data_IF_896077585662
#
_entry.id   IF_896077585662
#
_cell.length_a   1.000
_cell.length_b   1.000
_cell.length_c   1.000
_cell.angle_alpha   90.00
_cell.angle_beta   90.00
_cell.angle_gamma   90.00
#
_symmetry.space_group_name_H-M   'P 1'
#
loop_
_entity.id
_entity.type
_entity.pdbx_description
1 polymer ?
#
# COMPACT_ATOMS: atom_id res chain seq x y z
N UNK A 1 3.03 16.45 23.05
CA UNK A 1 2.44 15.15 23.34
C UNK A 1 3.39 13.94 23.58
N UNK A 2 3.57 12.98 24.62
CA UNK A 2 3.90 12.19 24.39
C UNK A 2 3.56 10.80 23.42
N UNK A 3 4.14 9.94 23.05
CA UNK A 3 4.30 9.33 21.82
C UNK A 3 3.19 7.90 22.60
N UNK A 4 3.41 7.70 23.88
CA UNK A 4 2.37 6.97 24.82
C UNK A 4 0.70 7.67 24.83
N UNK A 5 0.76 9.01 25.25
CA UNK A 5 -0.61 9.78 25.12
C UNK A 5 -1.00 9.77 23.73
N UNK A 6 0.11 9.48 22.76
CA UNK A 6 -1.20 9.60 21.50
C UNK A 6 -1.62 8.06 21.04
N UNK A 7 -0.48 7.06 21.49
CA UNK A 7 -1.18 5.66 21.69
C UNK A 7 -1.95 5.54 21.99
N UNK A 8 -2.47 5.77 23.47
CA UNK A 8 -3.77 5.83 24.36
C UNK A 8 -4.99 6.43 23.52
N UNK A 9 -4.99 7.65 22.81
CA UNK A 9 -5.99 8.30 22.27
C UNK A 9 -5.98 7.39 21.16
N UNK A 10 -5.12 7.06 20.30
CA UNK A 10 -5.62 6.53 19.00
C UNK A 10 -6.34 4.69 19.56
N UNK A 11 -5.94 4.34 20.77
CA UNK A 11 -6.64 3.10 20.96
C UNK A 11 -8.48 3.64 21.33
N UNK A 12 -8.51 4.43 22.15
CA UNK A 12 -9.66 4.66 22.33
C UNK A 12 -10.71 5.41 21.41
N UNK A 13 -9.93 5.53 20.49
CA UNK A 13 -10.42 6.00 18.77
C UNK A 13 -10.97 5.22 18.01
N UNK A 14 -10.23 3.61 18.47
CA UNK A 14 -10.04 2.75 17.17
C UNK A 14 -11.24 1.40 17.86
N UNK A 15 -11.62 1.95 19.31
CA UNK A 15 -12.72 1.01 20.42
C UNK A 15 -14.19 1.45 19.91
N UNK A 16 -13.99 2.72 19.73
CA UNK A 16 -15.26 3.78 19.21
C UNK A 16 -15.60 3.61 18.14
N UNK A 17 -14.64 3.59 17.17
CA UNK A 17 -14.80 3.47 15.69
C UNK A 17 -15.63 2.22 15.14
N UNK A 18 -14.93 0.54 15.84
CA UNK A 18 -15.06 -0.28 16.02
C UNK A 18 -16.45 -1.05 16.72
N UNK A 19 -17.13 0.33 17.85
CA UNK A 19 -18.40 0.15 18.54
C UNK A 19 -19.23 -0.09 17.37
N UNK A 20 -20.44 -0.61 17.87
CA UNK A 20 -22.04 -0.50 17.42
C UNK A 20 -22.71 0.72 17.42
N UNK A 21 -22.44 1.55 18.65
CA UNK A 21 -23.28 2.86 18.85
C UNK A 21 -22.36 3.86 18.17
N UNK A 22 -23.94 4.75 17.35
CA UNK A 22 -23.60 5.51 16.50
C UNK A 22 -23.16 7.05 17.58
N UNK A 23 -23.25 7.22 18.11
CA UNK A 23 -22.94 8.77 18.83
C UNK A 23 -21.42 8.52 19.16
N UNK A 24 -20.73 7.39 20.13
CA UNK A 24 -19.62 7.25 20.34
C UNK A 24 -18.66 7.20 19.18
N UNK A 25 -18.82 6.32 17.63
CA UNK A 25 -18.03 6.89 16.61
C UNK A 25 -18.36 7.92 16.22
N UNK A 26 -19.20 8.16 15.50
CA UNK A 26 -19.18 10.02 15.63
C UNK A 26 -18.51 10.93 16.40
N UNK A 27 -18.32 10.90 17.87
CA UNK A 27 -17.27 11.28 18.46
C UNK A 27 -15.70 11.07 17.99
N UNK A 28 -15.17 9.92 18.20
CA UNK A 28 -14.31 9.24 17.82
C UNK A 28 -13.81 9.93 16.00
N UNK A 29 -14.98 9.82 15.02
CA UNK A 29 -14.35 10.33 13.65
C UNK A 29 -14.17 11.50 14.11
N UNK A 30 -15.06 12.39 15.17
CA UNK A 30 -14.81 14.06 14.93
C UNK A 30 -13.19 14.38 16.02
N UNK A 31 -12.72 13.73 16.70
CA UNK A 31 -11.77 13.73 17.66
C UNK A 31 -10.18 13.45 16.57
N UNK A 32 -10.99 12.55 15.54
CA UNK A 32 -9.62 11.77 14.70
C UNK A 32 -9.25 13.00 13.67
N UNK A 33 -10.54 13.91 12.96
CA UNK A 33 -10.69 14.36 11.88
C UNK A 33 -9.32 15.66 12.87
N UNK A 34 -9.91 16.44 14.68
CA UNK A 34 -9.15 17.37 14.99
C UNK A 34 -7.82 17.08 15.36
N UNK A 35 -7.61 15.42 15.63
CA UNK A 35 -6.16 15.36 15.96
C UNK A 35 -5.34 15.19 14.82
N UNK A 36 -5.76 14.87 13.50
CA UNK A 36 -5.07 15.22 12.34
C UNK A 36 -4.90 16.50 11.52
N UNK A 37 -5.69 17.45 12.06
CA UNK A 37 -5.58 18.67 11.31
C UNK A 37 -4.72 19.19 12.64
N UNK A 38 -4.34 18.85 13.97
CA UNK A 38 -3.39 19.16 14.74
C UNK A 38 -2.12 19.04 14.65
N UNK A 39 -2.09 17.41 14.55
CA UNK A 39 -1.12 17.03 14.34
C UNK A 39 -0.82 15.81 12.94
N UNK A 40 -1.07 16.03 11.78
CA UNK A 40 -0.96 15.62 10.93
C UNK A 40 0.03 14.09 10.54
N UNK A 41 1.51 14.46 10.60
CA UNK A 41 2.99 13.86 10.49
C UNK A 41 2.03 12.86 11.57
N UNK A 42 2.39 13.38 13.10
CA UNK A 42 2.31 12.07 14.39
C UNK A 42 0.93 11.28 13.83
N UNK A 43 -0.10 11.39 13.46
CA UNK A 43 -0.78 10.39 13.33
C UNK A 43 -0.54 9.71 11.97
N UNK A 44 -0.33 10.12 11.16
CA UNK A 44 0.08 9.30 10.11
C UNK A 44 1.07 8.61 10.09
N UNK A 45 1.83 8.76 10.73
CA UNK A 45 2.90 7.91 11.37
C UNK A 45 2.67 6.69 12.24
N UNK A 46 1.81 7.09 13.07
CA UNK A 46 1.65 5.86 14.15
C UNK A 46 0.18 5.32 13.76
N UNK A 47 -0.14 5.39 12.66
CA UNK A 47 -1.01 4.70 12.44
C UNK A 47 -0.43 3.67 11.18
N UNK A 48 0.88 4.13 10.46
CA UNK A 48 1.76 3.47 9.75
C UNK A 48 2.41 2.48 10.70
N UNK A 49 2.64 2.97 11.78
CA UNK A 49 3.26 1.87 13.23
C UNK A 49 2.73 0.99 13.69
N UNK A 50 1.42 1.17 13.77
CA UNK A 50 0.10 0.48 14.28
C UNK A 50 -0.20 -0.38 13.60
N UNK A 51 -0.31 -0.48 12.24
CA UNK A 51 -0.82 -0.88 11.04
C UNK A 51 0.43 -2.00 10.72
N UNK A 52 1.69 -1.31 10.47
CA UNK A 52 2.22 -2.49 9.46
C UNK A 52 3.32 -2.86 10.66
N UNK A 53 3.51 -2.59 11.46
CA UNK A 53 4.35 -3.10 12.59
C UNK A 53 4.15 -3.88 14.06
N UNK A 54 2.72 -3.32 14.35
CA UNK A 54 2.02 -3.71 15.64
C UNK A 54 2.27 -3.08 16.49
N UNK A 55 2.90 -2.03 16.59
CA UNK A 55 3.13 -1.20 18.08
C UNK A 55 2.38 -0.85 18.35
N UNK A 56 2.26 -1.07 20.03
CA UNK A 56 1.46 -0.56 20.97
C UNK A 56 0.54 -1.74 20.95
N UNK A 57 0.78 -2.99 20.98
CA UNK A 57 -0.09 -4.20 21.46
C UNK A 57 -1.68 -4.45 20.89
N UNK A 58 -1.56 -3.61 20.07
CA UNK A 58 -3.01 -3.19 19.15
C UNK A 58 -3.46 -4.86 18.93
N UNK A 59 -4.67 -5.21 19.07
CA UNK A 59 -4.96 -6.41 18.17
C UNK A 59 -5.26 -6.72 16.97
N UNK A 60 -5.70 -7.69 16.08
CA UNK A 60 -5.45 -7.69 14.66
C UNK A 60 -6.59 -6.66 13.78
N UNK A 61 -7.86 -6.49 14.29
CA UNK A 61 -8.63 -5.76 13.84
C UNK A 61 -8.13 -4.34 14.20
N UNK A 62 -7.75 -4.14 15.43
CA UNK A 62 -7.47 -2.57 15.35
C UNK A 62 -6.01 -2.26 14.43
N UNK A 63 -4.97 -3.64 14.22
CA UNK A 63 -4.14 -3.12 13.11
C UNK A 63 -4.46 -2.77 11.95
N UNK A 64 -5.71 -3.69 11.07
CA UNK A 64 -6.13 -3.43 10.23
C UNK A 64 -6.77 -2.14 9.95
N UNK A 65 -7.67 -1.98 10.77
CA UNK A 65 -8.34 -0.60 10.66
C UNK A 65 -7.44 0.66 10.47
N UNK A 66 -6.52 0.65 11.05
CA UNK A 66 -5.28 1.62 11.04
C UNK A 66 -4.69 1.78 9.73
N UNK A 67 -4.16 0.37 8.83
CA UNK A 67 -3.98 0.56 7.47
C UNK A 67 -5.29 0.86 6.58
N UNK A 68 -6.48 0.64 6.95
CA UNK A 68 -7.59 1.50 6.32
C UNK A 68 -7.96 2.86 6.77
N UNK A 69 -7.36 3.38 7.62
CA UNK A 69 -7.83 4.42 8.21
C UNK A 69 -6.40 5.93 7.59
N UNK A 70 -5.24 5.32 7.41
CA UNK A 70 -4.04 5.35 6.82
C UNK A 70 -4.50 5.83 5.27
N UNK A 71 -4.39 4.70 4.70
CA UNK A 71 -4.87 5.10 3.00
C UNK A 71 -5.68 6.23 2.80
N UNK A 72 -7.03 5.70 3.78
CA UNK A 72 -8.46 7.14 3.49
C UNK A 72 -7.89 8.46 3.79
N UNK A 73 -6.79 8.73 4.93
CA UNK A 73 -6.94 9.83 5.67
C UNK A 73 -5.99 11.03 4.65
N UNK A 74 -4.87 9.87 4.92
CA UNK A 74 -3.38 10.60 4.14
C UNK A 74 -3.61 11.62 2.76
N UNK A 75 -4.35 10.78 1.65
CA UNK A 75 -4.45 11.46 0.63
C UNK A 75 -6.00 12.20 0.42
N UNK A 76 -6.61 12.39 1.27
CA UNK A 76 -7.87 13.15 1.42
C UNK A 76 -7.62 14.63 1.78
N UNK A 77 -8.44 15.23 0.87
CA UNK A 77 -8.36 17.01 1.13
C UNK A 77 -9.31 16.87 2.94
N UNK A 78 -8.81 17.89 3.80
CA UNK A 78 -9.36 17.83 5.05
C UNK A 78 -10.05 19.10 5.62
N UNK A 79 -11.30 19.22 5.29
CA UNK A 79 -11.42 21.24 6.29
C UNK A 79 -10.63 21.39 7.08
N UNK A 80 -9.91 22.37 7.32
CA UNK A 80 -9.03 22.93 8.52
C UNK A 80 -7.72 23.15 7.98
N UNK A 81 -7.23 21.87 7.12
CA UNK A 81 -5.78 21.84 6.89
C UNK A 81 -5.69 22.57 5.71
N UNK A 82 -4.61 23.37 5.47
CA UNK A 82 -4.18 24.26 3.76
C UNK A 82 -2.86 24.23 3.83
N UNK A 83 -2.25 24.04 2.52
CA UNK A 83 -0.76 24.25 1.94
C UNK A 83 0.08 25.69 2.80
N UNK A 84 -0.41 26.56 3.09
CA UNK A 84 -0.14 27.50 3.39
C UNK A 84 -1.25 28.73 4.02
N UNK A 85 -1.13 29.74 4.81
CA UNK A 85 -2.06 30.25 5.07
C UNK A 85 -3.52 30.99 4.19
N UNK A 86 -2.51 31.27 3.14
CA UNK A 86 -3.27 31.77 1.67
C UNK A 86 -4.33 31.23 1.22
N UNK A 87 -3.81 29.42 1.05
CA UNK A 87 -4.77 29.28 0.40
C UNK A 87 -6.21 28.18 1.03
N UNK A 88 -7.29 29.03 0.28
CA UNK A 88 -8.58 28.74 0.21
C UNK A 88 -8.63 27.65 -0.03
N UNK A 89 -8.52 26.31 -0.59
CA UNK A 89 -8.64 24.70 -1.15
C UNK A 89 -7.78 24.15 -0.04
N UNK A 90 -9.01 22.98 1.10
CA UNK A 90 -8.30 22.61 1.96
C UNK A 90 -7.03 21.19 1.10
N UNK A 91 -6.48 20.88 1.84
CA UNK A 91 -5.30 19.43 1.46
C UNK A 91 -5.03 18.72 1.92
N UNK A 92 -4.42 17.52 1.81
CA UNK A 92 -4.49 16.23 2.18
C UNK A 92 -3.14 16.45 3.35
N UNK A 93 -3.15 15.21 4.53
CA UNK A 93 -2.46 15.34 5.53
C UNK A 93 -1.35 15.36 4.39
N UNK A 94 -0.78 14.39 4.03
CA UNK A 94 0.66 13.91 2.93
C UNK A 94 0.89 15.03 2.63
N UNK A 95 0.15 16.09 2.13
CA UNK A 95 0.84 17.15 1.27
C UNK A 95 1.19 18.20 2.42
N UNK A 96 0.91 18.17 3.24
CA UNK A 96 1.90 18.90 4.48
C UNK A 96 2.42 18.80 5.16
N UNK A 97 2.70 17.35 5.35
CA UNK A 97 3.81 16.85 6.10
C UNK A 97 5.12 17.12 5.63
N UNK A 98 6.51 16.71 6.44
CA UNK A 98 7.59 17.50 6.17
C UNK A 98 8.09 16.04 5.44
N UNK A 99 8.76 16.05 4.18
CA UNK A 99 9.32 14.94 3.61
C UNK A 99 10.16 13.57 4.09
N UNK A 100 11.12 14.07 5.46
CA UNK A 100 11.21 13.01 6.21
C UNK A 100 10.62 11.94 6.53
N UNK A 101 9.18 12.81 6.99
CA UNK A 101 7.70 11.78 7.78
C UNK A 101 7.32 11.17 6.70
N UNK A 102 7.19 11.78 5.64
CA UNK A 102 6.55 10.85 4.35
C UNK A 102 7.56 9.47 4.39
N UNK A 103 9.05 9.78 4.17
CA UNK A 103 10.01 8.60 3.74
C UNK A 103 10.00 7.78 5.12
N UNK A 104 9.88 8.16 6.69
CA UNK A 104 9.80 7.50 7.46
C UNK A 104 8.43 6.80 7.57
N UNK A 105 7.41 7.44 6.72
CA UNK A 105 5.92 6.36 6.92
C UNK A 105 6.50 4.84 5.56
N UNK A 106 7.21 5.62 4.85
CA UNK A 106 7.37 4.57 3.71
C UNK A 106 8.19 3.34 4.38
N UNK A 107 9.23 3.53 4.94
CA UNK A 107 9.97 2.77 5.43
C UNK A 107 9.36 1.77 6.45
N UNK A 108 8.10 2.17 7.31
CA UNK A 108 7.48 1.41 8.18
C UNK A 108 6.65 0.28 7.19
N UNK A 109 6.01 0.83 6.52
CA UNK A 109 4.97 0.34 5.56
C UNK A 109 6.22 -0.74 4.87
N UNK A 110 7.18 -0.30 4.17
CA UNK A 110 8.12 -1.56 3.43
C UNK A 110 8.55 -3.01 4.47
N UNK A 111 8.90 -2.26 5.45
CA UNK A 111 9.34 -3.02 6.76
C UNK A 111 7.82 -3.89 7.36
N UNK A 112 7.08 -3.23 7.16
CA UNK A 112 5.97 -4.57 7.71
C UNK A 112 5.58 -5.20 6.37
N UNK A 113 5.97 -4.97 5.27
CA UNK A 113 5.20 -6.20 4.07
C UNK A 113 6.79 -7.23 4.16
N UNK A 114 8.18 -7.10 4.30
CA UNK A 114 8.62 -7.66 5.07
C UNK A 114 8.69 -8.86 5.79
N UNK A 115 7.94 -8.18 6.67
CA UNK A 115 7.84 -9.29 7.83
C UNK A 115 6.50 -9.71 8.51
N UNK A 116 5.51 -8.98 8.21
CA UNK A 116 4.42 -9.42 8.03
C UNK A 116 3.88 -10.84 7.66
N UNK A 117 3.46 -11.83 8.86
CA UNK A 117 3.36 -13.11 8.67
C UNK A 117 1.93 -13.70 9.24
N UNK A 118 0.87 -12.95 9.22
CA UNK A 118 -0.97 -12.74 9.70
C UNK A 118 -1.03 -12.63 8.30
N UNK A 119 -1.93 -13.36 7.61
CA UNK A 119 -2.35 -13.57 6.26
C UNK A 119 -3.20 -12.59 5.71
N UNK A 120 -4.58 -12.21 6.73
CA UNK A 120 -5.35 -11.34 6.89
C UNK A 120 -4.73 -10.03 6.42
N UNK A 121 -3.70 -9.76 7.30
CA UNK A 121 -2.53 -8.25 7.74
C UNK A 121 -1.99 -7.88 6.56
N UNK A 122 -1.55 -9.06 6.10
CA UNK A 122 -1.01 -9.00 4.38
C UNK A 122 -1.62 -8.26 3.95
N UNK A 123 -2.90 -9.07 3.02
CA UNK A 123 -3.71 -8.36 1.93
C UNK A 123 -3.81 -7.24 2.23
N UNK A 124 -4.18 -6.87 3.74
CA UNK A 124 -4.59 -5.27 4.03
C UNK A 124 -3.82 -4.09 3.91
N UNK A 125 -2.03 -5.20 4.48
CA UNK A 125 -0.99 -4.07 3.84
C UNK A 125 -0.44 -3.81 2.58
N UNK A 126 -0.65 -5.04 1.75
CA UNK A 126 -0.66 -4.59 0.43
C UNK A 126 -1.67 -4.10 -0.31
N UNK A 127 -2.86 -3.93 0.22
CA UNK A 127 -3.85 -2.78 -0.58
C UNK A 127 -3.41 -1.53 -0.04
N UNK A 128 -2.95 -0.93 1.28
CA UNK A 128 -2.83 -0.31 2.10
C UNK A 128 -1.48 0.51 1.54
N UNK A 129 -0.13 -0.17 0.98
CA UNK A 129 0.65 0.11 0.31
C UNK A 129 0.58 0.06 -1.09
N UNK A 130 -0.27 -0.29 -2.09
CA UNK A 130 -0.38 -0.33 -3.06
C UNK A 130 -0.93 1.18 -3.24
N UNK A 131 -2.37 1.80 -2.42
CA UNK A 131 -2.84 2.55 -2.40
C UNK A 131 -2.01 3.71 -2.08
N UNK A 132 -0.74 3.69 -1.07
CA UNK A 132 -0.09 4.88 -0.90
C UNK A 132 0.90 5.13 -2.02
N UNK A 133 1.09 3.85 -2.80
CA UNK A 133 1.90 4.21 -4.32
C UNK A 133 1.38 4.38 -5.22
N UNK A 134 0.17 4.49 -5.61
CA UNK A 134 -0.68 4.86 -6.45
C UNK A 134 -0.75 6.66 -6.26
N UNK A 135 -0.63 6.85 -4.63
CA UNK A 135 -1.24 8.45 -4.71
C UNK A 135 0.26 9.39 -4.54
N UNK A 136 1.08 8.55 -4.35
CA UNK A 136 2.38 9.03 -3.99
C UNK A 136 3.26 9.31 -5.65
N UNK A 137 2.60 8.24 -6.30
CA UNK A 137 3.26 8.16 -8.07
C UNK A 137 2.10 9.57 -8.44
N UNK A 138 0.89 9.26 -8.22
CA UNK A 138 0.15 10.76 -8.85
C UNK A 138 0.61 11.84 -8.57
N UNK A 139 1.71 11.97 -7.45
CA UNK A 139 2.34 13.36 -7.35
C UNK A 139 3.88 13.42 -7.55
N UNK A 140 3.99 12.30 -8.23
CA UNK A 140 5.50 12.42 -9.33
C UNK A 140 6.69 12.36 -8.25
N UNK A 141 6.30 11.57 -6.69
CA UNK A 141 6.91 11.32 -5.86
C UNK A 141 7.05 9.77 -5.59
N UNK A 142 8.42 8.79 -6.65
CA UNK A 142 8.20 7.49 -6.55
C UNK A 142 8.70 6.91 -5.14
N UNK A 143 8.48 5.90 -4.54
CA UNK A 143 8.98 5.27 -3.61
C UNK A 143 10.05 4.46 -3.79
N UNK A 144 11.25 5.02 -3.57
CA UNK A 144 12.57 3.84 -3.94
C UNK A 144 12.62 2.62 -3.16
N UNK A 145 12.23 2.68 -1.58
CA UNK A 145 12.18 1.84 -1.12
C UNK A 145 11.48 0.19 -1.34
N UNK A 146 10.72 0.83 -1.72
CA UNK A 146 9.74 -0.67 -2.52
C UNK A 146 9.98 -1.88 -3.54
N UNK A 147 10.91 -1.24 -4.53
CA UNK A 147 10.99 -2.02 -5.72
C UNK A 147 11.72 -3.30 -5.16
N UNK A 148 12.77 -3.29 -4.39
CA UNK A 148 13.66 -4.45 -3.84
C UNK A 148 13.09 -5.05 -2.99
N UNK A 149 12.44 -4.69 -2.04
CA UNK A 149 11.53 -5.69 -1.56
C UNK A 149 10.64 -6.91 -2.49
N UNK A 150 9.83 -5.63 -3.25
CA UNK A 150 8.91 -6.45 -3.52
C UNK A 150 9.66 -7.59 -4.44
N UNK A 151 10.54 -7.38 -5.23
CA UNK A 151 11.22 -8.44 -6.12
C UNK A 151 11.99 -9.50 -5.05
N UNK A 152 11.84 -9.19 -3.84
CA UNK A 152 12.26 -10.02 -3.02
C UNK A 152 11.24 -11.01 -2.54
N UNK A 153 10.12 -10.52 -2.48
CA UNK A 153 8.52 -11.35 -1.92
C UNK A 153 8.16 -11.86 -3.49
N UNK A 154 8.73 -11.41 -4.49
CA UNK A 154 7.90 -12.17 -5.73
C UNK A 154 9.09 -14.05 -5.69
N UNK A 155 10.14 -14.39 -5.29
CA UNK A 155 10.66 -15.72 -4.91
C UNK A 155 10.87 -15.94 -3.37
N UNK A 156 10.00 -15.34 -2.61
CA UNK A 156 9.86 -16.21 -1.88
C UNK A 156 9.06 -17.25 -1.46
N UNK A 157 9.29 -18.55 -0.25
CA UNK A 157 8.71 -19.57 -0.35
C UNK A 157 7.10 -19.88 0.35
N UNK A 158 7.29 -18.60 0.95
CA UNK A 158 5.58 -18.20 1.17
C UNK A 158 4.42 -17.47 0.23
N UNK A 159 3.12 -18.48 -0.01
CA UNK A 159 2.86 -18.22 -1.21
C UNK A 159 1.77 -16.91 -0.63
N UNK A 160 1.51 -16.87 0.40
CA UNK A 160 1.35 -14.86 0.28
C UNK A 160 1.83 -13.76 0.50
N UNK A 161 3.37 -14.31 0.53
CA UNK A 161 4.08 -12.98 0.18
C UNK A 161 4.35 -12.75 -1.41
N UNK A 162 4.52 -13.76 -2.40
CA UNK A 162 4.15 -13.85 -3.69
C UNK A 162 2.88 -13.19 -3.84
N UNK A 163 1.88 -13.93 -3.62
CA UNK A 163 0.45 -12.91 -3.78
C UNK A 163 0.65 -11.08 -3.55
N UNK A 164 0.99 -10.77 -2.28
CA UNK A 164 1.32 -9.44 -1.95
C UNK A 164 2.02 -8.88 -3.27
N UNK A 165 3.04 -9.09 -3.74
CA UNK A 165 3.80 -9.02 -4.93
C UNK A 165 2.72 -8.52 -6.10
N UNK A 166 2.36 -9.58 -6.57
CA UNK A 166 1.25 -9.27 -7.68
C UNK A 166 0.27 -8.25 -6.96
N UNK A 167 -0.44 -8.83 -6.61
CA UNK A 167 -1.08 -7.30 -5.51
C UNK A 167 -0.66 -5.59 -5.84
N UNK A 168 0.23 -5.77 -5.49
CA UNK A 168 1.27 -4.40 -5.31
C UNK A 168 1.80 -4.16 -7.08
N UNK A 169 1.63 -4.92 -7.82
CA UNK A 169 2.05 -4.74 -9.44
C UNK A 169 0.62 -4.64 -10.16
N UNK A 170 -0.29 -5.68 -9.69
CA UNK A 170 -1.79 -4.73 -10.43
C UNK A 170 -2.13 -3.31 -9.71
N UNK A 171 -1.80 -2.94 -8.45
CA UNK A 171 -2.30 -1.63 -8.08
C UNK A 171 -1.57 -0.61 -8.60
N UNK A 172 -0.26 -0.89 -8.92
CA UNK A 172 1.11 0.18 -9.73
C UNK A 172 1.66 -0.80 -10.34
N UNK A 173 1.31 -0.62 -11.40
CA UNK A 173 1.70 -1.56 -13.10
C UNK A 173 2.84 -0.61 -13.11
N UNK A 174 3.33 0.30 -12.90
CA UNK A 174 4.51 1.06 -12.94
C UNK A 174 5.68 1.22 -11.72
N UNK A 175 5.30 -0.04 -10.99
CA UNK A 175 6.37 0.21 -9.74
C UNK A 175 7.68 -0.20 -10.18
N UNK A 176 7.89 -0.74 -11.28
CA UNK A 176 9.50 -1.68 -11.24
C UNK A 176 9.72 -0.94 -12.76
N UNK A 177 9.41 0.20 -13.28
CA UNK A 177 9.43 0.66 -14.20
C UNK A 177 10.49 2.26 -13.92
N UNK A 178 8.90 2.85 -12.90
CA UNK A 178 9.35 4.47 -12.84
C UNK A 178 9.71 4.43 -11.63
N UNK A 179 9.33 3.69 -10.25
CA UNK A 179 10.16 3.89 -9.18
C UNK A 179 11.09 3.03 -8.90
N UNK A 180 12.05 3.49 -9.60
CA UNK A 180 13.06 2.59 -9.82
C UNK A 180 14.54 3.48 -10.15
N UNK A 181 15.60 3.92 -9.51
CA UNK A 181 16.85 4.49 -9.92
C UNK A 181 17.56 3.89 -11.39
N UNK A 182 17.29 2.53 -11.54
CA UNK A 182 17.30 1.96 -13.08
C UNK A 182 15.71 0.34 -12.97
N UNK A 183 15.71 0.95 -14.11
CA UNK A 183 14.82 0.06 -14.39
C UNK A 183 14.83 -1.17 -14.91
N UNK A 184 13.89 -1.90 -14.09
CA UNK A 184 14.11 -3.58 -14.59
C UNK A 184 13.98 -4.03 -16.10
N UNK A 185 14.94 -4.79 -16.67
CA UNK A 185 14.71 -4.94 -17.73
C UNK A 185 13.49 -5.67 -18.33
N UNK A 186 12.48 -5.21 -19.49
CA UNK A 186 11.09 -5.74 -19.77
C UNK A 186 11.31 -7.41 -19.56
N UNK A 187 12.40 -8.04 -19.96
CA UNK A 187 12.58 -9.51 -20.09
C UNK A 187 12.49 -9.96 -18.68
N UNK A 188 13.09 -9.57 -17.94
CA UNK A 188 12.61 -10.08 -16.48
C UNK A 188 11.80 -9.56 -15.67
N UNK A 189 10.88 -8.44 -15.78
CA UNK A 189 9.23 -8.40 -15.83
C UNK A 189 8.69 -9.84 -16.40
N UNK A 190 8.90 -9.89 -17.58
CA UNK A 190 8.28 -10.64 -18.32
C UNK A 190 8.15 -12.09 -17.71
N UNK A 191 9.74 -12.44 -17.12
CA UNK A 191 9.68 -13.67 -16.53
C UNK A 191 8.99 -13.88 -14.69
N UNK A 192 8.65 -12.38 -14.25
CA UNK A 192 8.91 -12.29 -13.06
C UNK A 192 7.07 -12.84 -13.01
N UNK A 193 5.95 -11.99 -14.70
CA UNK A 193 4.46 -12.31 -14.40
C UNK A 193 4.39 -13.70 -14.81
N UNK A 194 5.30 -14.33 -15.53
CA UNK A 194 5.29 -15.43 -16.08
C UNK A 194 4.89 -16.40 -15.12
N UNK A 195 6.03 -16.34 -14.02
CA UNK A 195 6.36 -17.12 -12.36
C UNK A 195 5.25 -17.03 -11.68
N UNK A 196 4.66 -16.17 -11.56
CA UNK A 196 3.60 -15.73 -11.21
C UNK A 196 2.06 -16.58 -11.86
N UNK A 197 1.86 -16.47 -13.08
CA UNK A 197 1.09 -17.68 -13.94
C UNK A 197 1.41 -18.95 -13.49
N UNK A 198 2.50 -19.29 -13.56
CA UNK A 198 2.90 -20.78 -13.32
C UNK A 198 3.20 -20.97 -11.87
N UNK A 199 2.63 -20.24 -11.08
CA UNK A 199 2.69 -20.11 -9.25
C UNK A 199 1.84 -21.64 -9.32
N UNK A 200 2.34 -22.39 -7.83
CA UNK A 200 1.83 -23.56 -7.36
C UNK A 200 0.30 -23.16 -6.70
N UNK A 201 0.14 -21.74 -6.30
CA UNK A 201 -0.96 -21.55 -5.65
C UNK A 201 -1.75 -21.02 -6.38
N UNK A 202 -3.11 -21.29 -5.91
CA UNK A 202 -3.89 -20.78 -7.37
C UNK A 202 -4.39 -19.41 -7.19
N UNK A 203 -4.48 -18.79 -5.69
CA UNK A 203 -4.46 -17.05 -5.09
C UNK A 203 -3.25 -16.30 -6.43
N UNK A 204 -2.01 -16.78 -5.90
CA UNK A 204 -0.62 -16.23 -6.70
C UNK A 204 -1.07 -16.20 -8.05
N UNK A 205 -1.80 -17.20 -8.96
CA UNK A 205 -1.95 -17.28 -10.25
C UNK A 205 -3.26 -16.28 -10.62
N UNK A 206 -3.95 -15.85 -10.02
CA UNK A 206 -5.32 -14.96 -10.08
C UNK A 206 -5.06 -13.63 -10.00
N UNK A 207 -3.83 -13.22 -8.84
CA UNK A 207 -3.36 -12.27 -8.87
C UNK A 207 -2.19 -12.04 -9.79
N UNK A 208 -1.71 -12.48 -10.34
CA UNK A 208 -0.29 -12.63 -11.47
C UNK A 208 -1.01 -12.25 -12.80
N UNK A 209 -2.58 -12.90 -13.17
CA UNK A 209 -3.06 -12.51 -14.14
C UNK A 209 -3.64 -11.02 -13.95
N UNK A 210 -4.24 -10.82 -12.92
CA UNK A 210 -4.49 -9.32 -12.82
C UNK A 210 -3.31 -8.22 -12.73
N UNK A 211 -2.07 -8.57 -12.12
CA UNK A 211 -0.98 -7.87 -12.38
C UNK A 211 -0.25 -7.82 -13.79
N UNK A 212 -0.26 -9.13 -14.66
CA UNK A 212 -0.14 -8.73 -16.23
C UNK A 212 -1.11 -8.39 -16.76
N UNK A 213 -2.26 -8.28 -16.57
CA UNK A 213 -3.56 -6.82 -17.29
C UNK A 213 -3.29 -5.86 -17.13
N UNK A 214 -2.51 -5.41 -15.77
CA UNK A 214 -2.44 -3.99 -15.54
C UNK A 214 -0.79 -3.30 -16.23
N UNK A 215 -0.01 -4.37 -15.97
CA UNK A 215 1.44 -4.05 -16.56
C UNK A 215 1.11 -4.23 -18.17
N UNK A 216 0.45 -5.09 -19.00
CA UNK A 216 0.90 -4.58 -20.27
C UNK A 216 -0.06 -3.43 -20.83
N UNK A 217 -1.34 -3.32 -20.19
CA UNK A 217 -1.73 -1.93 -20.19
C UNK A 217 -1.25 -0.56 -19.99
N UNK A 218 -0.35 -0.28 -18.61
CA UNK A 218 -0.40 0.78 -18.35
C UNK A 218 1.05 0.70 -17.74
N UNK A 219 1.77 -0.51 -17.21
CA UNK A 219 2.91 -0.68 -16.67
C UNK A 219 4.40 -0.40 -17.72
N UNK A 220 3.94 -0.86 -19.22
CA UNK A 220 4.49 -0.38 -20.38
C UNK A 220 4.40 -0.01 -21.42
N UNK A 221 5.68 0.32 -22.44
CA UNK A 221 5.40 1.32 -23.77
C UNK A 221 4.95 -0.12 -24.62
N UNK A 222 4.61 0.09 -25.63
CA UNK A 222 4.30 -0.48 -26.84
C UNK A 222 5.30 -1.17 -27.45
N UNK A 223 6.74 -0.69 -27.29
CA UNK A 223 7.37 -2.08 -27.76
C UNK A 223 7.99 -3.01 -27.12
N UNK A 224 7.86 -2.65 -25.68
CA UNK A 224 7.73 -3.93 -24.73
C UNK A 224 6.67 -4.75 -24.66
N UNK A 225 5.57 -4.39 -25.02
CA UNK A 225 4.56 -5.20 -24.57
C UNK A 225 4.03 -6.34 -25.96
N UNK A 226 5.33 -5.39 -27.06
CA UNK A 226 5.38 -6.44 -28.38
C UNK A 226 6.57 -7.48 -28.03
N UNK A 227 7.37 -7.04 -27.79
CA UNK A 227 8.15 -8.02 -26.80
C UNK A 227 8.01 -9.16 -26.13
N UNK A 228 7.31 -9.20 -24.87
CA UNK A 228 7.07 -9.97 -23.91
C UNK A 228 5.43 -10.49 -23.71
N UNK A 229 4.49 -9.33 -24.48
CA UNK A 229 3.15 -9.68 -24.32
C UNK A 229 2.91 -11.04 -25.09
N UNK A 230 2.79 -11.45 -26.17
CA UNK A 230 2.13 -12.41 -26.78
C UNK A 230 2.86 -13.82 -25.92
N UNK A 231 4.08 -13.95 -25.19
CA UNK A 231 4.00 -15.03 -24.68
C UNK A 231 2.94 -14.86 -23.62
N UNK A 232 3.50 -14.15 -22.58
CA UNK A 232 2.40 -14.04 -21.67
C UNK A 232 0.92 -14.33 -21.54
N UNK A 233 0.39 -13.74 -22.58
CA UNK A 233 -0.87 -13.75 -22.96
C UNK A 233 -1.36 -15.27 -23.60
N UNK A 234 -0.28 -15.74 -24.60
CA UNK A 234 -0.57 -17.52 -24.66
C UNK A 234 -0.49 -18.05 -23.30
N UNK A 235 0.60 -18.11 -22.26
CA UNK A 235 0.66 -18.87 -21.14
C UNK A 235 -0.32 -18.71 -20.29
N UNK A 236 -1.31 -17.51 -20.28
CA UNK A 236 -2.55 -17.31 -19.39
C UNK A 236 -3.76 -18.30 -20.00
N UNK A 237 -3.66 -18.23 -20.82
CA UNK A 237 -4.72 -19.10 -21.82
C UNK A 237 -4.73 -20.54 -21.79
N UNK A 238 -3.22 -21.08 -21.28
CA UNK A 238 -2.46 -22.79 -21.89
C UNK A 238 -3.52 -23.50 -20.34
N UNK A 239 -3.35 -23.14 -19.10
CA UNK A 239 -4.04 -23.93 -18.41
C UNK A 239 -5.47 -24.25 -18.24
N UNK A 240 -6.31 -23.71 -19.41
CA UNK A 240 -7.49 -23.75 -18.90
C UNK A 240 -8.12 -25.10 -19.96
N UNK A 241 -7.13 -25.50 -20.57
CA UNK A 241 -7.44 -27.17 -21.83
C UNK A 241 -7.14 -28.07 -21.10
N UNK A 242 -6.63 -28.56 -20.39
CA UNK A 242 -6.15 -29.58 -19.82
C UNK A 242 -6.65 -29.96 -18.58
N UNK A 243 -7.86 -29.48 -18.22
CA UNK A 243 -8.60 -29.69 -17.22
C UNK A 243 -10.00 -30.40 -16.95
#
# INVERSE_FOLDING_TARGET
MSTEHLLENVGLILEALMGNANGPRQEAETRLRNLTIDQPAEILLVFAQVGALGVGGFQTDHRFLTLILLKRLAFRPLPGLFLNPQAQVATSPFDIIAERTRARIEDVLVTGLKDEINVRMRKGLGDCVAGWIQQTSARQRPCLALPPVLLGLTTSSQPFHRFTSFQLLHAAPTLLVDSVSEPIPVKQLGHILLAGLNDPSVDVRIEAMKALKSVLQEGIGAKERELIGPALVLEAFKASVDG
#
